data_IF_349927666882
#
_entry.id   IF_349927666882
#
_cell.length_a   1.000
_cell.length_b   1.000
_cell.length_c   1.000
_cell.angle_alpha   90.00
_cell.angle_beta   90.00
_cell.angle_gamma   90.00
#
_symmetry.space_group_name_H-M   'P 1'
#
loop_
_entity.id
_entity.type
_entity.pdbx_description
1 polymer ?
#
# COMPACT_ATOMS: atom_id res chain seq x y z
N UNK A 1 8.56 -17.14 -17.92
CA UNK A 1 7.82 -16.56 -16.44
C UNK A 1 8.00 -15.29 -16.72
N UNK A 2 6.58 -14.69 -16.39
CA UNK A 2 6.51 -13.49 -16.20
C UNK A 2 6.85 -12.50 -14.91
N UNK A 3 7.21 -11.98 -14.56
CA UNK A 3 7.62 -11.16 -12.92
C UNK A 3 6.54 -10.72 -12.91
N UNK A 4 6.17 -11.14 -11.29
CA UNK A 4 4.61 -9.77 -10.87
C UNK A 4 5.14 -9.36 -9.92
N UNK A 5 4.44 -7.95 -9.87
CA UNK A 5 3.98 -6.96 -8.44
C UNK A 5 3.58 -8.30 -7.61
N UNK A 6 4.37 -8.13 -5.90
CA UNK A 6 3.93 -8.91 -5.07
C UNK A 6 5.08 -8.95 -3.94
N UNK A 7 4.40 -9.67 -3.06
CA UNK A 7 5.78 -10.12 -2.33
C UNK A 7 6.70 -11.51 -2.84
N UNK A 8 7.97 -11.16 -2.32
CA UNK A 8 8.81 -11.82 -2.47
C UNK A 8 9.37 -12.52 -1.48
N UNK A 9 10.02 -13.57 -0.86
CA UNK A 9 11.31 -14.04 0.18
C UNK A 9 12.16 -14.07 -0.57
N UNK A 10 13.60 -13.53 -0.10
CA UNK A 10 14.72 -13.82 0.01
C UNK A 10 15.00 -15.68 -0.07
N UNK A 11 15.57 -16.31 -0.25
CA UNK A 11 16.14 -17.43 0.30
C UNK A 11 16.72 -16.94 1.77
N UNK A 12 17.52 -15.95 1.62
CA UNK A 12 17.91 -15.82 3.25
C UNK A 12 17.32 -15.80 4.48
N UNK A 13 15.77 -15.38 4.03
CA UNK A 13 14.68 -15.02 4.73
C UNK A 13 14.02 -13.88 4.65
N UNK A 14 14.60 -12.51 4.63
CA UNK A 14 14.21 -10.96 4.39
C UNK A 14 12.65 -11.20 3.06
N UNK A 15 11.64 -10.52 3.51
CA UNK A 15 10.72 -9.96 2.59
C UNK A 15 10.54 -8.59 2.30
N UNK A 16 10.24 -9.02 0.87
CA UNK A 16 10.80 -7.46 -0.35
C UNK A 16 9.23 -7.85 -1.08
N UNK A 17 9.14 -6.14 -1.36
CA UNK A 17 7.67 -6.34 -2.40
C UNK A 17 8.49 -5.59 -3.93
N UNK A 18 8.17 -6.55 -4.81
CA UNK A 18 8.01 -6.20 -6.20
C UNK A 18 7.33 -5.18 -6.81
N UNK A 19 7.34 -4.07 -6.96
CA UNK A 19 6.23 -2.92 -7.57
C UNK A 19 6.19 -3.17 -8.76
N UNK A 20 7.14 -3.16 -9.28
CA UNK A 20 6.93 -3.29 -10.78
C UNK A 20 8.78 -3.66 -12.03
N UNK A 21 8.54 -4.15 -13.00
CA UNK A 21 9.74 -4.11 -13.78
C UNK A 21 10.01 -3.16 -14.20
N UNK A 22 10.86 -2.25 -14.20
CA UNK A 22 11.75 -1.17 -14.99
C UNK A 22 12.81 -1.48 -16.45
N UNK A 23 13.66 -0.66 -17.15
CA UNK A 23 13.94 -1.23 -18.34
C UNK A 23 15.30 0.18 -18.19
N UNK A 24 16.59 0.10 -17.98
CA UNK A 24 17.60 0.31 -18.01
C UNK A 24 17.60 1.39 -19.34
N UNK A 25 17.59 2.77 -19.36
CA UNK A 25 17.36 3.68 -20.62
C UNK A 25 18.38 3.24 -21.62
N UNK A 26 19.63 3.02 -21.02
CA UNK A 26 20.79 3.11 -22.23
C UNK A 26 21.00 2.04 -22.67
N UNK A 27 20.76 0.72 -21.94
CA UNK A 27 21.03 -0.66 -22.22
C UNK A 27 19.99 -1.86 -22.70
N UNK A 28 18.64 -0.90 -22.18
CA UNK A 28 17.41 -2.22 -22.31
C UNK A 28 17.45 -2.99 -21.51
N UNK A 29 18.34 -3.17 -20.17
CA UNK A 29 18.87 -4.11 -19.46
C UNK A 29 16.92 -4.00 -18.40
N UNK A 30 16.32 -5.13 -18.32
CA UNK A 30 15.34 -5.76 -17.69
C UNK A 30 15.59 -5.09 -15.91
N UNK A 31 15.08 -4.30 -15.34
CA UNK A 31 14.92 -4.10 -13.96
C UNK A 31 13.97 -4.55 -12.87
N UNK A 32 14.29 -5.50 -12.04
CA UNK A 32 13.25 -5.31 -10.81
C UNK A 32 13.40 -4.13 -10.27
N UNK A 33 12.20 -3.79 -9.60
CA UNK A 33 12.02 -2.35 -8.79
C UNK A 33 11.35 -2.99 -7.63
N UNK A 34 12.32 -3.08 -6.54
CA UNK A 34 11.72 -4.02 -5.09
C UNK A 34 12.12 -2.93 -3.63
N UNK A 35 11.23 -3.17 -3.01
CA UNK A 35 11.39 -2.62 -1.80
C UNK A 35 11.50 -3.26 -0.36
N UNK A 36 12.24 -2.94 0.52
CA UNK A 36 12.57 -4.15 1.68
C UNK A 36 10.99 -3.98 2.46
N UNK A 37 10.82 -4.47 3.22
CA UNK A 37 9.50 -4.73 4.11
C UNK A 37 10.25 -4.48 5.37
N UNK A 38 11.44 -4.44 5.63
CA UNK A 38 12.05 -4.04 7.02
C UNK A 38 13.21 -3.29 6.89
N UNK A 39 13.69 -2.83 8.25
CA UNK A 39 14.77 -1.54 8.59
C UNK A 39 14.04 -0.29 8.03
N UNK A 40 14.79 0.38 6.67
CA UNK A 40 14.89 1.46 6.64
C UNK A 40 13.62 1.55 5.51
N UNK A 41 13.27 0.25 4.88
CA UNK A 41 12.55 0.07 3.89
C UNK A 41 12.91 0.79 2.81
N UNK A 42 14.51 0.50 2.32
CA UNK A 42 14.67 0.88 1.02
C UNK A 42 14.73 0.40 -0.03
N UNK A 43 14.34 1.06 -1.37
CA UNK A 43 13.72 0.98 -3.13
C UNK A 43 15.03 0.15 -3.41
N UNK A 44 15.21 -0.70 -4.07
CA UNK A 44 16.52 -1.27 -4.70
C UNK A 44 15.87 -1.58 -6.96
N UNK A 45 17.01 -1.29 -7.67
CA UNK A 45 16.69 -2.17 -9.00
C UNK A 45 17.78 -3.08 -8.88
N UNK A 46 17.49 -4.50 -9.57
CA UNK A 46 18.38 -5.28 -9.74
C UNK A 46 17.96 -6.01 -11.22
N UNK A 47 18.78 -6.60 -11.64
CA UNK A 47 18.50 -7.26 -13.33
C UNK A 47 17.80 -8.60 -13.23
N UNK A 48 16.28 -8.53 -13.53
CA UNK A 48 15.57 -9.59 -14.01
C UNK A 48 16.25 -10.94 -13.79
N UNK A 49 17.42 -11.39 -14.47
CA UNK A 49 17.95 -12.34 -14.68
C UNK A 49 18.43 -12.90 -13.07
N UNK A 50 19.62 -12.08 -12.39
CA UNK A 50 19.76 -12.04 -11.31
C UNK A 50 18.91 -12.41 -9.98
N UNK A 51 17.34 -11.60 -10.16
CA UNK A 51 16.57 -11.72 -9.23
C UNK A 51 15.78 -13.25 -9.69
N UNK A 52 15.49 -13.66 -10.41
CA UNK A 52 14.53 -14.81 -11.28
C UNK A 52 15.71 -15.73 -10.80
N UNK A 53 16.62 -15.73 -10.52
CA UNK A 53 17.87 -16.57 -10.43
C UNK A 53 17.20 -18.01 -9.24
N UNK A 54 18.36 -19.28 -10.09
CA UNK A 54 18.39 -20.31 -9.05
C UNK A 54 19.59 -20.22 -8.04
N UNK A 55 19.25 -20.19 -7.25
CA UNK A 55 21.27 -20.39 -5.79
C UNK A 55 20.56 -21.59 -5.17
N UNK A 56 22.41 -22.24 -5.34
CA UNK A 56 22.81 -23.63 -5.12
C UNK A 56 22.92 -23.83 -4.15
N UNK A 57 22.27 -25.00 -3.20
CA UNK A 57 22.35 -25.20 -1.64
C UNK A 57 24.08 -26.06 -1.80
N UNK A 58 24.88 -25.79 -0.75
CA UNK A 58 26.07 -26.90 -1.13
C UNK A 58 26.01 -27.94 0.25
N UNK A 59 26.24 -28.94 0.37
CA UNK A 59 26.87 -29.49 1.25
C UNK A 59 28.12 -29.02 1.79
N UNK A 60 28.99 -29.75 3.12
CA UNK A 60 30.41 -29.16 3.86
C UNK A 60 31.50 -29.61 2.55
N UNK A 61 31.06 -31.10 1.88
CA UNK A 61 31.98 -31.10 0.89
C UNK A 61 31.80 -30.41 -0.55
N UNK A 62 30.98 -29.59 -0.73
CA UNK A 62 31.16 -28.86 -1.85
C UNK A 62 29.89 -29.35 -2.42
N UNK A 63 29.13 -30.58 -2.80
CA UNK A 63 28.28 -31.13 -3.52
C UNK A 63 27.16 -29.98 -3.52
N UNK A 64 26.46 -29.94 -4.65
CA UNK A 64 24.80 -29.27 -4.63
C UNK A 64 24.17 -30.35 -4.52
N UNK A 65 23.45 -29.75 -3.12
CA UNK A 65 22.34 -30.22 -2.74
C UNK A 65 20.72 -30.19 -3.14
N UNK A 66 20.49 -29.09 -3.54
CA UNK A 66 19.46 -28.23 -3.80
C UNK A 66 19.58 -26.95 -4.93
N UNK A 67 18.39 -26.70 -5.60
CA UNK A 67 18.32 -25.08 -6.29
C UNK A 67 17.26 -24.83 -5.96
N UNK A 68 17.07 -23.28 -5.41
CA UNK A 68 16.33 -22.88 -4.70
C UNK A 68 16.06 -21.55 -5.56
N UNK A 69 14.74 -20.90 -5.62
CA UNK A 69 14.69 -19.72 -6.39
C UNK A 69 15.84 -18.63 -5.27
N UNK A 70 16.04 -17.74 -5.94
CA UNK A 70 16.94 -16.39 -5.01
C UNK A 70 15.79 -15.68 -4.17
N UNK A 71 14.44 -15.35 -4.94
CA UNK A 71 13.69 -14.55 -4.74
C UNK A 71 12.63 -15.91 -4.79
N UNK A 72 11.83 -16.04 -3.59
CA UNK A 72 10.42 -17.19 -4.03
C UNK A 72 8.70 -16.28 -4.11
N UNK A 73 8.19 -16.00 -4.81
CA UNK A 73 6.79 -15.50 -4.55
C UNK A 73 5.97 -16.21 -4.04
N UNK A 74 5.42 -15.01 -2.62
CA UNK A 74 4.92 -15.72 -1.92
C UNK A 74 3.39 -15.66 -2.51
N UNK A 75 2.71 -13.91 -2.93
CA UNK A 75 1.46 -13.93 -2.95
C UNK A 75 1.33 -12.49 -3.18
N UNK A 76 0.44 -12.44 -4.32
CA UNK A 76 0.53 -10.73 -4.75
C UNK A 76 0.04 -9.72 -3.64
N UNK A 77 0.16 -8.48 -3.68
CA UNK A 77 0.00 -7.28 -3.15
C UNK A 77 -0.91 -6.69 -3.65
N UNK A 78 -1.51 -6.30 -4.01
CA UNK A 78 -2.60 -5.34 -3.91
C UNK A 78 -2.60 -4.79 -3.20
N UNK A 79 -2.51 -3.28 -3.63
CA UNK A 79 -2.90 -1.90 -2.04
C UNK A 79 -4.18 -1.82 -2.19
N UNK A 80 -5.28 -1.42 -1.35
CA UNK A 80 -6.54 -1.33 -1.24
C UNK A 80 -6.76 -0.15 -0.99
N UNK A 81 -7.46 0.41 -2.15
CA UNK A 81 -8.32 1.96 -2.70
C UNK A 81 -9.10 1.61 -1.16
N UNK A 82 -9.66 2.61 -0.31
CA UNK A 82 -10.71 2.91 0.54
C UNK A 82 -11.39 3.92 -0.60
N UNK A 83 -12.79 4.01 -0.34
CA UNK A 83 -13.09 5.36 -0.78
C UNK A 83 -14.34 5.38 -0.01
N UNK A 84 -14.07 6.51 0.91
CA UNK A 84 -15.32 7.28 1.70
C UNK A 84 -16.15 8.67 0.79
N UNK A 85 -17.69 8.24 0.84
CA UNK A 85 -18.30 9.38 0.88
C UNK A 85 -18.95 10.22 1.58
N UNK A 86 -18.34 11.32 2.01
CA UNK A 86 -18.09 12.64 3.23
C UNK A 86 -19.36 13.33 2.88
N UNK A 87 -20.68 12.98 3.59
CA UNK A 87 -21.66 14.55 3.29
C UNK A 87 -21.80 15.16 5.19
N UNK A 88 -21.11 16.37 4.46
CA UNK A 88 -20.81 17.38 5.64
C UNK A 88 -22.07 17.73 5.76
N UNK A 89 -22.46 18.49 7.59
CA UNK A 89 -23.52 19.14 7.66
C UNK A 89 -23.39 20.39 7.18
N UNK A 90 -24.30 20.91 6.46
CA UNK A 90 -24.55 22.64 5.77
C UNK A 90 -23.91 23.48 6.69
N UNK A 91 -23.29 24.34 6.16
CA UNK A 91 -22.58 25.07 6.52
C UNK A 91 -21.05 24.77 7.81
N UNK A 92 -20.70 23.49 7.37
CA UNK A 92 -19.85 23.32 8.40
C UNK A 92 -18.31 22.75 7.76
N UNK A 93 -18.70 23.33 6.47
CA UNK A 93 -17.65 22.65 5.70
C UNK A 93 -15.95 22.82 5.75
N UNK A 94 -16.00 24.78 6.46
CA UNK A 94 -14.78 24.88 6.22
C UNK A 94 -14.29 24.71 7.92
N UNK A 95 -14.92 24.41 8.91
CA UNK A 95 -14.83 23.83 10.50
C UNK A 95 -14.33 22.00 10.28
N UNK A 96 -14.95 21.12 8.85
CA UNK A 96 -14.42 19.90 9.10
C UNK A 96 -13.05 20.16 8.26
N UNK A 97 -12.75 20.84 7.48
CA UNK A 97 -11.77 20.70 6.39
C UNK A 97 -10.59 21.56 7.36
N UNK A 98 -10.68 22.40 8.54
CA UNK A 98 -9.82 22.52 9.55
C UNK A 98 -9.38 21.39 10.63
N UNK A 99 -10.87 20.37 10.92
CA UNK A 99 -10.60 19.37 11.86
C UNK A 99 -9.79 18.19 10.51
N UNK A 100 -10.00 18.03 9.47
CA UNK A 100 -9.77 17.45 8.43
C UNK A 100 -7.90 17.31 8.82
N UNK A 101 -7.71 18.12 8.28
CA UNK A 101 -5.98 19.00 8.42
C UNK A 101 -5.12 18.38 10.18
N UNK A 102 -6.01 18.13 10.97
CA UNK A 102 -5.38 17.62 12.23
C UNK A 102 -5.44 16.43 12.02
N UNK A 103 -6.45 15.78 11.57
CA UNK A 103 -6.99 14.04 11.75
C UNK A 103 -6.32 13.27 10.57
N UNK A 104 -5.55 14.44 9.55
CA UNK A 104 -4.70 13.61 8.44
C UNK A 104 -3.21 13.11 8.95
N UNK A 105 -3.05 13.28 10.07
CA UNK A 105 -1.83 13.32 10.95
C UNK A 105 -1.87 11.93 11.64
N UNK A 106 -2.99 11.18 11.99
CA UNK A 106 -3.49 10.64 12.37
C UNK A 106 -3.62 9.43 11.60
N UNK A 107 -4.30 9.06 10.50
CA UNK A 107 -4.05 8.36 9.47
C UNK A 107 -2.59 8.26 8.66
N UNK A 108 -2.27 8.91 9.14
CA UNK A 108 -0.79 8.82 8.67
C UNK A 108 0.14 8.11 9.06
N UNK A 109 -0.26 8.35 10.50
CA UNK A 109 1.01 7.49 11.44
C UNK A 109 0.48 5.91 11.38
N UNK A 110 -0.50 5.37 10.48
CA UNK A 110 -1.27 3.79 10.99
C UNK A 110 0.07 3.26 10.13
N UNK A 111 0.56 2.14 10.65
CA UNK A 111 0.91 0.83 10.16
C UNK A 111 0.06 0.16 8.76
N UNK A 112 0.43 0.00 7.55
CA UNK A 112 -0.13 0.11 6.33
C UNK A 112 -0.82 1.34 5.32
N UNK A 113 -0.55 2.11 6.15
CA UNK A 113 -0.99 3.42 5.15
C UNK A 113 0.34 3.74 4.48
N UNK A 114 -0.48 4.35 3.11
CA UNK A 114 0.20 4.66 1.84
C UNK A 114 0.22 5.74 1.52
N UNK A 115 -1.14 6.61 1.54
CA UNK A 115 -1.63 7.56 1.17
C UNK A 115 -2.91 8.06 1.63
N UNK A 116 -3.71 9.29 1.29
CA UNK A 116 -4.49 9.84 1.49
C UNK A 116 -4.82 11.36 0.22
N UNK A 117 -6.13 11.12 0.35
CA UNK A 117 -6.24 12.22 -1.23
C UNK A 117 -7.85 12.87 -0.17
N UNK A 118 -8.51 13.80 -0.10
CA UNK A 118 -9.67 14.63 0.21
C UNK A 118 -10.42 15.05 -0.79
N UNK A 119 -11.11 15.40 -1.53
CA UNK A 119 -11.62 16.28 -2.89
C UNK A 119 -12.99 16.36 -2.46
N UNK A 120 -13.03 18.12 -3.01
CA UNK A 120 -14.73 18.76 -2.61
C UNK A 120 -15.72 18.58 -3.92
N UNK A 121 -16.61 17.98 -3.91
CA UNK A 121 -17.30 17.63 -5.03
C UNK A 121 -18.08 18.91 -5.51
N UNK A 122 -17.92 19.30 -6.71
CA UNK A 122 -17.90 20.13 -7.44
C UNK A 122 -19.83 20.07 -7.35
N UNK A 123 -20.49 19.07 -7.53
CA UNK A 123 -22.45 18.99 -7.95
C UNK A 123 -22.79 18.90 -6.88
N UNK A 124 -22.02 19.17 -5.73
CA UNK A 124 -22.91 18.36 -4.55
C UNK A 124 -21.96 19.53 -2.86
N UNK A 125 -21.71 21.11 -2.99
CA UNK A 125 -20.98 21.59 -2.41
C UNK A 125 -20.56 21.01 -0.87
N UNK A 126 -21.42 20.73 -0.11
CA UNK A 126 -21.28 19.39 0.82
C UNK A 126 -20.72 17.89 1.42
N UNK A 127 -20.60 17.99 0.07
CA UNK A 127 -20.02 16.52 -0.31
C UNK A 127 -18.88 16.47 -0.83
N UNK A 128 -17.69 15.52 0.10
CA UNK A 128 -16.47 15.01 -0.23
C UNK A 128 -16.41 13.52 -0.62
N UNK A 129 -15.07 13.80 -1.54
CA UNK A 129 -14.90 12.03 -1.42
C UNK A 129 -13.03 12.43 -0.79
N UNK A 130 -13.27 11.21 -0.10
CA UNK A 130 -12.08 10.70 0.26
C UNK A 130 -11.28 9.16 0.48
N UNK A 131 -10.45 9.33 -0.62
CA UNK A 131 -9.60 8.08 -0.85
C UNK A 131 -8.32 7.81 0.08
N UNK A 132 -8.61 6.28 0.65
CA UNK A 132 -6.87 6.22 1.52
C UNK A 132 -6.65 5.26 0.81
N UNK A 133 -5.37 5.46 0.44
CA UNK A 133 -3.99 4.01 0.04
C UNK A 133 -3.75 3.26 0.94
N UNK A 134 -4.29 1.73 1.82
CA UNK A 134 -3.45 1.00 2.03
C UNK A 134 -2.72 -0.34 1.46
N UNK A 135 -1.63 -0.71 2.66
CA UNK A 135 -0.98 -1.89 2.10
C UNK A 135 -1.90 -3.23 1.94
N UNK A 136 -3.06 -3.30 2.56
CA UNK A 136 -3.88 -4.54 2.53
C UNK A 136 -5.61 -4.14 3.26
N UNK A 137 -6.23 -4.50 3.04
CA UNK A 137 -7.67 -4.88 3.70
C UNK A 137 -7.42 -4.93 5.21
N UNK A 138 -7.04 -5.45 5.82
CA UNK A 138 -6.68 -5.57 6.95
C UNK A 138 -6.00 -4.38 7.71
N UNK A 139 -4.97 -3.87 7.15
CA UNK A 139 -4.92 -3.07 7.91
C UNK A 139 -5.51 -1.48 7.86
N UNK A 140 -6.47 -1.58 7.04
CA UNK A 140 -7.56 -0.31 7.28
C UNK A 140 -8.86 -1.38 7.86
N UNK A 141 -9.10 -2.10 8.12
CA UNK A 141 -10.84 -2.81 8.86
C UNK A 141 -10.30 -3.76 10.20
N UNK A 142 -8.70 -3.90 10.47
CA UNK A 142 -8.92 -4.14 11.77
C UNK A 142 -7.84 -3.58 12.21
N UNK A 143 -6.32 -3.08 11.62
CA UNK A 143 -5.52 -2.13 12.02
C UNK A 143 -5.74 -1.01 12.62
N UNK A 144 -6.58 -0.08 11.82
CA UNK A 144 -7.19 1.33 12.02
C UNK A 144 -8.33 1.37 12.60
N UNK A 145 -9.15 0.50 12.08
CA UNK A 145 -10.59 0.95 13.12
C UNK A 145 -10.76 0.05 14.05
N UNK A 146 -9.82 -0.76 14.63
CA UNK A 146 -10.25 -1.13 16.10
C UNK A 146 -9.24 -0.64 16.71
N UNK A 147 -8.36 0.52 16.42
CA UNK A 147 -7.66 1.28 17.19
C UNK A 147 -7.78 2.65 17.94
N UNK A 148 -6.74 2.78 18.93
CA UNK A 148 -7.60 4.21 19.48
C UNK A 148 -7.23 5.53 18.81
N UNK A 149 -6.15 5.34 17.72
CA UNK A 149 -6.26 6.41 16.74
C UNK A 149 -7.53 6.94 15.84
N UNK A 150 -8.48 5.44 15.78
CA UNK A 150 -9.44 5.64 15.37
C UNK A 150 -10.84 6.11 16.14
N UNK A 151 -10.26 6.03 17.51
CA UNK A 151 -11.40 6.62 18.19
C UNK A 151 -11.01 8.32 18.17
N UNK A 152 -10.15 8.53 18.65
CA UNK A 152 -9.29 9.93 18.16
C UNK A 152 -10.17 10.68 16.80
N UNK A 153 -10.04 9.66 15.76
CA UNK A 153 -10.53 10.67 14.16
C UNK A 153 -11.94 10.26 14.31
N UNK A 154 -12.84 9.73 14.96
CA UNK A 154 -13.93 9.62 14.65
C UNK A 154 -14.61 10.48 16.00
N UNK A 155 -13.75 10.89 17.16
CA UNK A 155 -14.22 12.34 18.16
C UNK A 155 -13.83 13.59 17.49
N UNK A 156 -13.03 13.50 15.99
CA UNK A 156 -12.45 14.63 15.71
C UNK A 156 -13.86 14.86 14.34
N UNK A 157 -14.05 13.73 13.71
CA UNK A 157 -14.83 14.19 12.50
C UNK A 157 -15.99 13.85 12.33
N UNK A 158 -16.40 12.54 12.98
CA UNK A 158 -17.99 12.21 12.55
C UNK A 158 -19.39 13.07 13.25
N UNK A 159 -19.19 13.68 13.97
CA UNK A 159 -20.26 14.49 14.12
C UNK A 159 -20.35 16.15 12.92
N UNK A 160 -19.24 16.18 12.06
CA UNK A 160 -19.59 16.83 10.75
C UNK A 160 -20.68 15.80 9.74
N UNK A 161 -20.74 14.56 9.69
CA UNK A 161 -21.47 14.03 8.52
C UNK A 161 -22.86 13.80 9.23
N UNK A 162 -23.54 13.67 8.27
CA UNK A 162 -25.27 13.50 8.15
C UNK A 162 -25.66 12.77 6.63
N UNK A 163 -25.55 11.94 6.40
CA UNK A 163 -25.04 10.00 7.37
C UNK A 163 -24.30 10.34 7.56
N UNK A 164 -24.10 8.92 8.52
CA UNK A 164 -22.63 8.27 8.45
C UNK A 164 -22.02 8.03 7.23
N UNK A 165 -20.86 7.74 6.97
CA UNK A 165 -20.32 7.26 5.68
C UNK A 165 -20.22 6.27 5.44
N UNK A 166 -20.71 5.79 4.17
CA UNK A 166 -20.26 4.47 3.57
C UNK A 166 -19.13 4.56 3.33
N UNK A 167 -18.25 3.25 3.54
CA UNK A 167 -16.70 3.04 3.20
C UNK A 167 -17.00 1.94 2.04
N UNK A 168 -16.18 1.87 0.92
CA UNK A 168 -15.89 0.64 0.18
C UNK A 168 -14.49 0.30 -0.05
N UNK A 169 -14.43 -0.65 -0.69
CA UNK A 169 -12.57 -1.12 -0.96
C UNK A 169 -12.40 -1.53 -2.25
N UNK A 170 -11.56 -1.00 -3.34
CA UNK A 170 -11.36 -1.72 -4.44
C UNK A 170 -9.64 -1.57 -4.62
N UNK A 171 -9.61 -2.66 -5.44
CA UNK A 171 -8.08 -2.49 -5.65
C UNK A 171 -6.94 -1.26 -5.85
N UNK A 172 -6.48 -0.80 -6.00
CA UNK A 172 -5.57 0.76 -5.97
C UNK A 172 -5.09 0.95 -7.06
N UNK A 173 -4.58 -0.50 -8.32
CA UNK A 173 -4.38 -0.44 -9.27
C UNK A 173 -5.74 -0.49 -10.37
N UNK A 174 -5.24 0.71 -11.56
CA UNK A 174 -5.93 0.23 -12.86
C UNK A 174 -6.20 -0.80 -13.09
N UNK A 175 -7.37 -1.11 -13.88
CA UNK A 175 -7.81 -1.80 -14.61
C UNK A 175 -7.77 -1.57 -16.02
N UNK A 176 -6.74 -1.47 -16.54
CA UNK A 176 -6.81 -1.53 -18.10
C UNK A 176 -7.66 -1.87 -18.83
N UNK A 177 -8.67 -1.06 -19.55
CA UNK A 177 -9.74 -1.91 -20.48
C UNK A 177 -9.71 -0.98 -21.65
#
# INVERSE_FOLDING_TARGET
>A
MQLKPGLYQHYKGPVYRVLQVAHHSETDEALVIYQALYGDKGCWARPVSMFTELVSIHSEDGAVLKQIPRFEYLTEQTAVLEVAILDVVKGQASAFEDAFKHAQSIISSMDGYISHRLRRCVAVPERYLLTVQWQSLEAHTEGFRESSEYQAWRALLHHFYTPLPTVEHYHAEDVFV
#
